data_IF_388373603404
#
_entry.id   IF_388373603404
#
_cell.length_a   1.000
_cell.length_b   1.000
_cell.length_c   1.000
_cell.angle_alpha   90.00
_cell.angle_beta   90.00
_cell.angle_gamma   90.00
#
_symmetry.space_group_name_H-M   'P 1'
#
loop_
_entity.id
_entity.type
_entity.pdbx_description
1 polymer ?
#
# COMPACT_ATOMS: atom_id res chain seq x y z
N UNK A 1 -34.38 -46.62 -15.74
CA UNK A 1 -32.89 -47.20 -15.66
C UNK A 1 -32.34 -46.74 -14.31
N UNK A 2 -32.24 -47.26 -13.45
CA UNK A 2 -31.72 -47.05 -11.86
C UNK A 2 -30.30 -46.63 -11.89
N UNK A 3 -29.69 -45.57 -12.00
CA UNK A 3 -28.06 -44.78 -11.98
C UNK A 3 -27.81 -45.31 -9.98
N UNK A 4 -26.95 -46.32 -10.30
CA UNK A 4 -26.40 -46.91 -9.36
C UNK A 4 -25.56 -45.57 -8.09
N UNK A 5 -25.87 -45.45 -6.95
CA UNK A 5 -25.69 -44.63 -5.60
C UNK A 5 -23.85 -43.90 -6.01
N UNK A 6 -23.34 -45.58 -6.46
CA UNK A 6 -21.79 -44.76 -6.47
C UNK A 6 -21.22 -44.40 -7.64
N UNK A 7 -22.14 -44.47 -8.85
CA UNK A 7 -21.86 -43.57 -10.10
C UNK A 7 -22.60 -42.15 -9.71
N UNK A 8 -23.71 -41.61 -9.33
CA UNK A 8 -23.91 -40.16 -8.66
C UNK A 8 -22.84 -39.76 -8.24
N UNK A 9 -22.23 -39.95 -7.19
CA UNK A 9 -21.06 -39.86 -6.69
C UNK A 9 -20.07 -39.51 -7.50
N UNK A 10 -19.36 -40.58 -8.49
CA UNK A 10 -18.78 -40.29 -9.35
C UNK A 10 -18.75 -39.42 -10.23
N UNK A 11 -20.12 -39.09 -10.61
CA UNK A 11 -20.30 -37.79 -11.48
C UNK A 11 -20.26 -36.49 -10.55
N UNK A 12 -20.87 -36.31 -9.64
CA UNK A 12 -20.32 -35.69 -8.59
C UNK A 12 -19.02 -35.03 -8.33
N UNK A 13 -18.23 -35.90 -8.07
CA UNK A 13 -16.86 -35.54 -8.02
C UNK A 13 -16.59 -35.09 -9.20
N UNK A 14 -16.99 -35.51 -10.11
CA UNK A 14 -16.39 -35.08 -11.91
C UNK A 14 -16.78 -33.56 -12.09
N UNK A 15 -18.20 -33.40 -11.69
CA UNK A 15 -18.53 -32.05 -11.98
C UNK A 15 -17.77 -31.15 -11.16
N UNK A 16 -17.14 -31.45 -9.54
CA UNK A 16 -16.65 -30.41 -8.70
C UNK A 16 -15.60 -30.00 -9.18
N UNK A 17 -14.85 -31.53 -9.68
CA UNK A 17 -13.28 -31.26 -10.50
C UNK A 17 -13.14 -30.47 -11.97
N UNK A 18 -14.16 -30.62 -12.44
CA UNK A 18 -14.09 -30.07 -13.42
C UNK A 18 -14.90 -28.57 -13.60
N UNK A 19 -15.54 -28.15 -12.57
CA UNK A 19 -15.97 -26.40 -11.76
C UNK A 19 -14.98 -25.91 -11.66
N UNK A 20 -13.68 -26.57 -11.24
CA UNK A 20 -12.74 -26.13 -10.44
C UNK A 20 -11.29 -25.80 -11.58
N UNK A 21 -11.70 -26.23 -12.11
CA UNK A 21 -10.32 -26.79 -13.78
C UNK A 21 -10.97 -25.61 -14.80
N UNK A 22 -11.67 -24.22 -14.57
CA UNK A 22 -12.59 -23.48 -15.76
C UNK A 22 -10.95 -22.53 -15.00
N UNK A 23 -10.31 -22.08 -16.35
CA UNK A 23 -9.74 -20.84 -15.57
C UNK A 23 -10.21 -19.63 -15.78
N UNK A 24 -10.14 -19.26 -14.69
CA UNK A 24 -10.72 -17.69 -14.12
C UNK A 24 -10.09 -16.86 -15.10
N UNK A 25 -11.08 -16.20 -16.00
CA UNK A 25 -11.07 -15.05 -16.61
C UNK A 25 -10.20 -13.96 -15.78
N UNK A 26 -8.48 -13.59 -15.95
CA UNK A 26 -8.11 -12.62 -15.14
C UNK A 26 -8.84 -11.17 -15.29
N UNK A 27 -8.95 -10.75 -14.75
CA UNK A 27 -10.17 -9.51 -14.01
C UNK A 27 -8.95 -8.37 -14.37
N UNK A 28 -9.78 -7.32 -14.88
CA UNK A 28 -9.09 -6.33 -15.62
C UNK A 28 -8.07 -5.14 -13.87
N UNK A 29 -7.35 -4.86 -14.78
CA UNK A 29 -6.17 -3.74 -13.35
C UNK A 29 -6.69 -2.70 -13.04
N UNK A 30 -8.03 -2.59 -13.45
CA UNK A 30 -8.88 -1.88 -12.80
C UNK A 30 -9.95 -1.76 -12.21
N UNK A 31 -10.00 -3.10 -11.67
CA UNK A 31 -10.99 -4.08 -10.84
C UNK A 31 -9.84 -4.00 -9.39
N UNK A 32 -8.48 -3.32 -9.08
CA UNK A 32 -7.89 -3.54 -8.40
C UNK A 32 -6.60 -1.94 -8.11
N UNK A 33 -7.25 -1.80 -6.22
CA UNK A 33 -6.32 -0.70 -6.20
C UNK A 33 -4.26 -0.82 -6.18
N UNK A 34 -3.59 -0.70 -6.96
CA UNK A 34 -2.43 -0.82 -6.67
C UNK A 34 -1.93 0.12 -6.03
N UNK A 35 -0.93 -0.62 -5.14
CA UNK A 35 -0.60 0.15 -3.87
C UNK A 35 1.00 0.34 -4.18
N UNK A 36 2.04 0.97 -4.63
CA UNK A 36 3.48 1.10 -3.98
C UNK A 36 3.64 1.14 -2.45
N UNK A 37 4.37 0.01 -1.89
CA UNK A 37 4.62 -0.30 -0.50
C UNK A 37 6.20 0.28 -0.98
N UNK A 38 6.88 1.13 0.39
CA UNK A 38 8.29 1.71 0.36
C UNK A 38 8.37 1.80 1.83
N UNK A 39 8.94 0.81 2.52
CA UNK A 39 9.68 0.79 4.01
C UNK A 39 10.96 1.22 4.54
N UNK A 40 11.94 0.97 3.90
CA UNK A 40 13.23 1.70 4.57
C UNK A 40 13.53 2.68 4.11
N UNK A 41 13.22 3.15 5.22
CA UNK A 41 13.83 5.26 4.79
C UNK A 41 14.52 5.36 6.83
N UNK A 42 15.20 6.71 7.01
CA UNK A 42 15.56 6.96 7.93
C UNK A 42 14.07 7.82 8.37
N UNK A 43 13.66 7.76 10.14
CA UNK A 43 12.33 8.58 10.57
C UNK A 43 12.27 10.04 10.20
N UNK A 44 13.04 10.53 9.83
CA UNK A 44 13.56 11.94 9.48
C UNK A 44 12.70 11.95 8.05
N UNK A 45 12.87 10.63 7.17
CA UNK A 45 11.89 11.05 5.80
C UNK A 45 10.49 10.55 5.84
N UNK A 46 9.71 10.21 6.57
CA UNK A 46 8.17 9.93 6.96
C UNK A 46 7.55 11.55 7.26
N UNK A 47 6.45 11.57 8.03
CA UNK A 47 5.88 12.72 8.17
C UNK A 47 5.82 13.48 9.60
N UNK A 48 5.84 14.08 9.94
CA UNK A 48 5.74 15.05 11.11
C UNK A 48 4.18 14.47 11.86
N UNK A 49 4.37 14.54 12.77
CA UNK A 49 2.82 14.53 13.52
C UNK A 49 1.78 16.16 13.21
N UNK A 50 0.93 16.13 12.70
CA UNK A 50 0.45 17.96 12.66
C UNK A 50 -1.49 17.65 12.51
N UNK A 51 -2.05 17.34 13.43
CA UNK A 51 -3.63 18.12 13.46
C UNK A 51 -4.52 18.28 11.73
N UNK A 52 -3.76 19.06 11.64
CA UNK A 52 -4.00 20.05 10.44
C UNK A 52 -3.96 19.38 9.07
N UNK A 53 -3.05 18.31 8.48
CA UNK A 53 -2.80 17.32 7.71
C UNK A 53 -4.10 17.18 6.82
N UNK A 54 -4.46 17.33 5.37
CA UNK A 54 -5.60 17.23 4.80
C UNK A 54 -5.54 15.78 4.60
N UNK A 55 -6.51 15.89 3.87
CA UNK A 55 -7.24 14.08 3.33
C UNK A 55 -6.04 13.84 2.15
N UNK A 56 -6.18 12.98 1.76
CA UNK A 56 -5.13 12.88 0.55
C UNK A 56 -6.08 12.96 -0.57
N UNK A 57 -6.59 13.36 -1.14
CA UNK A 57 -7.89 13.79 -1.89
C UNK A 57 -7.47 15.20 -2.14
N UNK A 58 -7.30 15.93 -1.44
CA UNK A 58 -7.16 17.74 -0.89
C UNK A 58 -5.86 17.73 -0.90
N UNK A 59 -5.08 17.39 -1.00
CA UNK A 59 -3.30 17.31 -0.81
C UNK A 59 -2.72 17.57 -2.15
N UNK A 60 -2.06 18.48 -2.73
CA UNK A 60 -1.35 19.02 -3.64
C UNK A 60 0.06 18.61 -3.54
N UNK A 61 0.63 18.31 -2.98
CA UNK A 61 1.42 17.76 -2.98
C UNK A 61 1.78 16.12 -2.29
N UNK A 62 2.85 15.31 -2.71
CA UNK A 62 3.73 14.37 -1.73
C UNK A 62 4.01 14.54 -0.66
N UNK A 63 3.52 13.75 0.30
CA UNK A 63 3.99 14.06 1.81
C UNK A 63 4.78 12.87 2.72
N UNK A 64 6.08 13.64 2.74
CA UNK A 64 7.57 13.22 3.15
C UNK A 64 8.22 13.06 2.13
N UNK A 65 9.14 12.22 2.83
CA UNK A 65 10.49 11.90 1.27
C UNK A 65 10.63 10.94 1.01
N UNK A 66 10.48 9.64 1.82
CA UNK A 66 10.75 8.12 1.59
C UNK A 66 9.56 7.65 0.67
N UNK A 67 10.11 7.90 -0.90
CA UNK A 67 9.36 7.37 -1.84
C UNK A 67 10.08 7.01 -2.99
N UNK A 68 9.96 5.73 -3.59
CA UNK A 68 10.07 5.95 -4.95
C UNK A 68 10.55 5.95 -6.02
N UNK A 69 9.48 7.08 -6.03
CA UNK A 69 9.77 8.98 -6.81
C UNK A 69 8.22 9.19 -6.98
N UNK A 70 8.10 10.19 -7.82
CA UNK A 70 6.76 11.06 -8.19
C UNK A 70 5.80 10.25 -9.31
N UNK A 71 5.11 10.50 -9.96
CA UNK A 71 4.24 9.99 -11.05
C UNK A 71 5.22 10.92 -12.26
N UNK A 72 5.66 12.26 -11.79
CA UNK A 72 5.98 12.76 -13.16
C UNK A 72 6.93 13.29 -13.20
N UNK A 73 8.44 11.80 -13.02
CA UNK A 73 9.92 11.71 -12.93
C UNK A 73 10.06 11.10 -13.88
N UNK A 74 10.49 10.66 -14.99
CA UNK A 74 11.11 9.56 -15.86
C UNK A 74 11.79 8.91 -15.30
N UNK A 75 12.54 8.99 -14.37
CA UNK A 75 13.47 8.62 -13.60
C UNK A 75 13.44 7.81 -13.00
N UNK A 76 12.36 7.16 -12.35
CA UNK A 76 12.20 6.52 -11.29
C UNK A 76 10.78 5.69 -11.48
N UNK A 77 11.28 4.77 -10.41
CA UNK A 77 11.03 3.16 -10.87
C UNK A 77 8.77 2.99 -10.73
N UNK A 78 8.21 4.24 -10.13
CA UNK A 78 7.12 4.26 -10.58
C UNK A 78 6.56 4.18 -11.54
N UNK A 79 7.17 5.00 -11.91
CA UNK A 79 6.96 5.31 -13.66
C UNK A 79 6.76 4.41 -14.64
N UNK A 80 8.18 3.81 -14.18
CA UNK A 80 8.44 2.91 -15.53
C UNK A 80 7.90 1.44 -14.72
N UNK A 81 7.76 0.80 -13.90
CA UNK A 81 6.41 -0.28 -13.48
C UNK A 81 4.81 0.10 -13.98
N UNK A 82 4.41 1.46 -14.44
CA UNK A 82 3.45 1.58 -14.24
C UNK A 82 3.27 1.86 -16.11
N UNK A 83 4.13 2.50 -16.52
CA UNK A 83 3.89 2.34 -18.01
C UNK A 83 4.42 0.92 -18.89
N UNK A 84 5.58 0.13 -18.06
CA UNK A 84 5.75 -0.96 -18.60
C UNK A 84 5.66 -1.98 -18.58
N UNK A 85 4.63 -2.24 -17.02
CA UNK A 85 4.05 -3.53 -16.78
C UNK A 85 2.36 -3.33 -16.57
N UNK A 86 1.79 -2.16 -16.30
CA UNK A 86 0.25 -1.92 -16.28
C UNK A 86 -0.21 -1.10 -17.53
N UNK A 87 1.30 -0.86 -18.65
CA UNK A 87 0.22 -0.42 -19.83
C UNK A 87 -0.05 0.69 -19.74
N UNK A 88 0.25 1.53 -18.60
CA UNK A 88 -0.87 3.09 -18.32
C UNK A 88 -0.52 3.91 -19.25
N UNK A 89 -1.60 4.57 -19.73
CA UNK A 89 -1.87 5.54 -20.66
C UNK A 89 -0.81 6.59 -20.34
N UNK A 90 -0.58 6.98 -21.22
CA UNK A 90 0.72 8.31 -20.65
C UNK A 90 -0.22 9.87 -21.19
N UNK A 91 -0.16 9.85 -19.90
CA UNK A 91 -1.03 11.42 -19.64
C UNK A 91 -0.47 12.46 -19.28
N UNK A 92 1.13 12.37 -19.23
CA UNK A 92 1.73 13.60 -19.19
C UNK A 92 1.93 14.10 -17.91
N UNK A 93 1.58 15.78 -17.99
CA UNK A 93 1.73 16.07 -16.60
C UNK A 93 0.24 16.15 -15.47
N UNK A 94 -0.20 15.52 -16.59
CA UNK A 94 -1.96 15.61 -15.77
C UNK A 94 -1.82 14.45 -14.81
N UNK A 95 -0.93 13.50 -14.85
CA UNK A 95 -1.24 12.28 -13.82
C UNK A 95 -0.99 13.07 -12.90
N UNK A 96 -1.63 12.21 -11.54
CA UNK A 96 -2.32 12.80 -10.27
C UNK A 96 -2.87 11.31 -9.60
N UNK A 97 -2.83 11.30 -8.04
CA UNK A 97 -3.05 10.30 -7.33
C UNK A 97 -4.28 9.36 -7.89
N UNK A 98 -5.76 10.00 -8.33
CA UNK A 98 -7.38 9.77 -8.49
C UNK A 98 -7.62 8.87 -10.24
N UNK A 99 -5.78 9.44 -11.19
CA UNK A 99 -5.81 8.93 -12.12
C UNK A 99 -4.98 8.40 -12.72
N UNK A 100 -3.79 7.92 -11.82
CA UNK A 100 -2.91 7.12 -11.96
C UNK A 100 -3.22 4.84 -11.39
N UNK A 101 -2.26 3.88 -11.92
CA UNK A 101 -3.11 2.78 -11.48
C UNK A 101 -2.39 3.04 -10.09
N UNK A 102 -1.24 3.26 -10.15
CA UNK A 102 -0.14 3.13 -8.71
C UNK A 102 -0.62 4.22 -7.72
N UNK A 103 -1.17 3.92 -6.55
CA UNK A 103 -0.81 4.88 -5.37
C UNK A 103 0.45 4.90 -4.88
N UNK A 104 0.98 6.07 -4.45
CA UNK A 104 2.11 6.46 -4.36
C UNK A 104 2.01 8.04 -3.91
N UNK A 105 1.25 8.46 -2.91
CA UNK A 105 0.97 9.89 -2.43
C UNK A 105 1.41 10.36 -1.59
N UNK A 106 1.81 9.43 -0.35
CA UNK A 106 2.70 9.92 0.79
C UNK A 106 3.75 8.55 1.00
N UNK A 107 4.88 8.98 1.99
CA UNK A 107 5.14 7.83 2.50
C UNK A 107 4.91 7.51 3.79
N UNK A 108 5.38 6.33 4.23
CA UNK A 108 4.95 5.71 6.02
C UNK A 108 5.29 7.14 7.15
N UNK A 109 4.53 7.07 7.54
CA UNK A 109 4.70 8.77 9.33
C UNK A 109 6.17 8.61 9.98
N UNK A 110 6.61 7.41 9.97
CA UNK A 110 8.06 6.92 10.29
C UNK A 110 8.32 5.32 9.85
N UNK A 111 8.98 5.77 8.52
CA UNK A 111 9.42 4.98 7.44
C UNK A 111 10.52 3.80 8.53
N UNK A 112 11.20 4.30 9.74
CA UNK A 112 12.16 3.57 10.34
C UNK A 112 11.86 3.00 11.58
N UNK A 113 10.64 2.63 11.48
CA UNK A 113 9.71 2.10 12.53
C UNK A 113 9.65 0.44 12.17
N UNK A 114 9.17 -0.22 13.01
CA UNK A 114 9.01 -2.12 12.86
C UNK A 114 8.36 -2.40 11.64
N UNK A 115 8.17 -2.93 11.03
CA UNK A 115 7.27 -3.74 9.88
C UNK A 115 5.99 -4.03 10.35
N UNK A 116 5.75 -4.41 11.61
CA UNK A 116 4.22 -4.46 12.10
C UNK A 116 4.20 -3.22 12.44
N UNK A 117 4.08 -2.29 12.69
CA UNK A 117 3.56 -1.23 13.19
C UNK A 117 3.33 0.08 11.65
N UNK A 118 4.34 0.06 10.88
CA UNK A 118 4.26 0.17 9.19
C UNK A 118 3.25 -0.68 9.01
N UNK A 119 2.88 -2.00 9.20
CA UNK A 119 1.70 -2.87 8.71
C UNK A 119 0.36 -2.34 9.14
N UNK A 120 0.25 -1.89 10.36
CA UNK A 120 -0.97 -1.07 10.65
C UNK A 120 -0.98 -0.08 10.13
N UNK A 121 0.01 0.54 9.83
CA UNK A 121 -0.39 1.99 8.99
C UNK A 121 -0.82 1.63 7.69
N UNK A 122 -0.06 1.13 7.27
CA UNK A 122 -0.30 0.40 5.61
C UNK A 122 -2.18 0.08 5.46
N UNK A 123 -2.63 -0.79 6.41
CA UNK A 123 -3.98 -1.54 6.10
C UNK A 123 -5.08 -1.60 7.29
N UNK A 124 -4.18 -0.67 8.23
CA UNK A 124 -5.88 -1.07 9.21
C UNK A 124 -6.28 0.38 9.17
N UNK A 125 -7.61 -0.16 9.06
CA UNK A 125 -8.67 0.95 8.97
C UNK A 125 -8.92 1.86 10.56
N UNK A 126 -8.57 1.62 11.67
CA UNK A 126 -8.31 1.86 12.26
C UNK A 126 -6.47 2.74 12.95
N UNK A 127 -6.20 2.87 11.55
CA UNK A 127 -4.90 3.64 11.93
C UNK A 127 -5.41 5.40 11.59
N UNK A 128 -4.96 5.86 12.81
CA UNK A 128 -4.84 7.45 12.96
C UNK A 128 -5.90 8.00 13.25
N UNK A 129 -6.80 6.80 14.25
CA UNK A 129 -8.45 6.88 14.37
C UNK A 129 -7.97 7.93 15.44
N UNK A 130 -9.12 8.77 15.64
CA UNK A 130 -8.98 10.43 16.48
C UNK A 130 -9.43 9.94 17.87
N UNK A 131 -8.25 10.20 18.60
CA UNK A 131 -7.90 10.23 20.40
C UNK A 131 -7.99 11.63 20.54
N UNK A 132 -9.94 11.50 21.18
CA UNK A 132 -10.00 12.61 21.35
C UNK A 132 -10.39 13.54 20.81
N UNK A 133 -10.57 14.85 20.95
CA UNK A 133 -10.88 16.06 20.03
C UNK A 133 -10.29 15.71 18.60
N UNK A 134 -8.79 15.40 18.68
CA UNK A 134 -8.26 14.88 17.04
C UNK A 134 -7.21 13.78 16.77
N UNK A 135 -7.35 13.81 15.60
CA UNK A 135 -5.99 12.56 15.47
C UNK A 135 -4.76 13.27 15.02
N UNK A 136 -3.84 12.10 15.55
CA UNK A 136 -1.98 12.68 14.98
C UNK A 136 -1.52 13.08 14.08
N UNK A 137 -2.15 12.71 13.04
CA UNK A 137 -2.16 13.14 11.27
C UNK A 137 -3.19 13.48 10.81
N UNK A 138 -4.15 14.02 11.88
CA UNK A 138 -5.02 15.22 11.30
C UNK A 138 -5.85 14.21 10.61
N UNK A 139 -6.49 14.52 8.94
CA UNK A 139 -7.53 13.94 8.15
C UNK A 139 -6.81 12.58 7.60
N UNK A 140 -5.30 11.86 8.05
CA UNK A 140 -5.18 11.10 6.91
C UNK A 140 -5.24 9.75 7.49
N UNK A 141 -5.44 8.99 6.51
CA UNK A 141 -5.82 7.25 7.32
C UNK A 141 -4.30 6.43 6.41
N UNK A 142 -4.82 4.89 6.74
CA UNK A 142 -4.15 3.95 6.31
C UNK A 142 -3.53 4.11 4.88
N UNK A 143 -2.48 3.73 4.09
CA UNK A 143 -2.59 3.69 3.10
C UNK A 143 -3.45 3.23 1.94
N UNK A 144 -4.20 2.16 2.50
CA UNK A 144 -5.39 1.47 1.70
C UNK A 144 -6.32 2.32 1.35
N UNK A 145 -7.19 2.92 3.08
CA UNK A 145 -7.70 3.71 2.68
C UNK A 145 -7.52 5.22 2.00
N UNK A 146 -6.53 5.87 1.89
CA UNK A 146 -6.20 6.75 1.22
C UNK A 146 -6.10 6.27 -0.44
N UNK A 147 -5.54 4.99 -0.60
CA UNK A 147 -5.85 4.79 -2.33
C UNK A 147 -6.75 4.65 -2.75
N UNK A 148 -8.05 4.13 -2.07
CA UNK A 148 -9.22 4.56 -2.25
C UNK A 148 -10.26 5.94 -2.43
N UNK A 149 -9.92 6.54 -1.20
CA UNK A 149 -10.41 7.95 -1.24
C UNK A 149 -9.73 8.91 -2.26
N UNK A 150 -8.77 8.77 -2.64
CA UNK A 150 -8.20 9.60 -4.06
C UNK A 150 -9.21 9.41 -5.33
N UNK A 151 -9.40 7.88 -5.60
CA UNK A 151 -9.94 7.47 -6.73
C UNK A 151 -11.67 7.55 -6.49
N UNK A 152 -12.08 7.96 -5.24
CA UNK A 152 -13.47 8.06 -5.14
C UNK A 152 -13.96 8.77 -5.78
N UNK A 153 -15.62 8.75 -6.63
CA UNK A 153 -15.70 9.66 -7.21
C UNK A 153 -17.43 9.81 -7.31
N UNK A 154 -17.95 9.87 -7.45
CA UNK A 154 -20.27 9.99 -7.51
C UNK A 154 -20.33 11.19 -8.25
N UNK A 155 -20.61 10.63 -9.84
CA UNK A 155 -20.88 11.64 -10.59
C UNK A 155 -22.48 11.88 -10.05
N UNK A 156 -22.69 12.94 -10.00
CA UNK A 156 -23.98 13.83 -9.52
C UNK A 156 -24.67 13.85 -11.04
N UNK A 157 -24.19 14.65 -11.61
CA UNK A 157 -24.43 15.61 -12.40
C UNK A 157 -23.28 15.57 -13.46
N UNK A 158 -23.35 14.92 -14.67
CA UNK A 158 -22.70 15.16 -15.91
C UNK A 158 -22.42 16.22 -16.26
N UNK A 159 -23.00 17.19 -16.65
CA UNK A 159 -22.97 18.40 -16.90
C UNK A 159 -22.56 19.56 -16.04
N UNK A 160 -22.44 19.25 -14.63
CA UNK A 160 -22.18 20.66 -13.33
C UNK A 160 -21.34 19.51 -12.50
N UNK A 161 -20.04 20.06 -12.93
CA UNK A 161 -19.05 19.44 -12.28
C UNK A 161 -18.70 19.57 -10.43
N UNK A 162 -19.19 20.63 -10.43
CA UNK A 162 -19.39 20.94 -8.77
C UNK A 162 -20.30 20.34 -7.74
N UNK A 163 -21.19 19.65 -8.55
CA UNK A 163 -22.20 18.87 -7.46
C UNK A 163 -21.42 17.46 -7.45
N UNK A 164 -20.68 17.23 -8.16
CA UNK A 164 -19.61 16.06 -8.10
C UNK A 164 -19.03 15.87 -6.56
N UNK A 165 -19.28 14.62 -6.39
CA UNK A 165 -18.85 13.98 -5.02
C UNK A 165 -17.39 13.64 -5.21
N UNK A 166 -16.37 14.22 -4.56
CA UNK A 166 -14.59 13.11 -4.45
C UNK A 166 -14.55 12.97 -2.56
N UNK A 167 -13.27 12.08 -3.24
CA UNK A 167 -12.23 11.99 -1.57
C UNK A 167 -13.48 10.94 -0.59
N UNK A 168 -13.47 11.75 0.62
CA UNK A 168 -13.73 11.02 1.87
C UNK A 168 -15.21 10.92 2.12
N UNK A 169 -16.02 11.98 1.49
CA UNK A 169 -17.54 11.82 1.22
C UNK A 169 -17.77 11.03 0.13
N UNK A 170 -17.53 10.87 -0.88
CA UNK A 170 -17.77 10.25 -2.28
C UNK A 170 -17.53 8.28 -1.06
N UNK A 171 -16.08 8.35 -0.71
CA UNK A 171 -16.00 7.12 0.23
C UNK A 171 -16.79 6.49 0.82
N UNK A 172 -17.17 7.38 1.91
CA UNK A 172 -18.32 6.99 2.69
C UNK A 172 -20.08 6.73 2.01
N UNK A 173 -20.09 7.23 1.03
CA UNK A 173 -21.43 6.84 0.20
C UNK A 173 -21.41 6.02 -0.64
N UNK A 174 -20.13 5.64 -1.08
CA UNK A 174 -20.11 4.00 -1.90
C UNK A 174 -20.14 3.23 -0.70
N UNK A 175 -19.73 2.81 0.08
CA UNK A 175 -19.89 2.28 0.91
C UNK A 175 -20.65 1.94 1.55
N UNK A 176 -21.85 2.79 1.86
CA UNK A 176 -23.10 2.59 2.40
C UNK A 176 -24.23 2.50 1.37
N UNK A 177 -23.83 2.49 -0.09
CA UNK A 177 -24.69 1.64 -1.49
C UNK A 177 -24.40 0.76 -1.84
N UNK A 178 -25.47 -0.14 -1.61
CA UNK A 178 -24.97 -1.51 -2.61
C UNK A 178 -24.85 -1.40 -3.84
N UNK A 179 -25.21 -0.55 -4.31
CA UNK A 179 -24.88 -0.70 -6.08
C UNK A 179 -23.64 -0.12 -6.37
N UNK A 180 -22.96 1.15 -5.73
CA UNK A 180 -21.74 1.61 -5.67
C UNK A 180 -20.56 0.56 -5.68
N UNK A 181 -20.72 -0.19 -4.74
CA UNK A 181 -19.68 -1.33 -3.98
C UNK A 181 -18.78 -1.34 -4.93
N UNK A 182 -19.52 -1.39 -6.08
CA UNK A 182 -18.46 -2.33 -7.64
C UNK A 182 -17.68 -1.12 -8.11
N UNK A 183 -17.93 -0.34 -7.80
CA UNK A 183 -17.38 0.75 -8.94
C UNK A 183 -16.24 1.25 -8.17
N UNK A 184 -15.60 1.04 -6.79
CA UNK A 184 -14.21 1.14 -6.51
C UNK A 184 -13.51 -0.25 -6.42
N UNK A 185 -12.67 -0.35 -6.72
CA UNK A 185 -11.88 -1.39 -6.18
C UNK A 185 -11.38 -1.24 -4.95
N UNK A 186 -11.49 -2.49 -4.37
CA UNK A 186 -11.88 -2.76 -3.57
C UNK A 186 -10.83 -4.25 -2.74
N UNK A 187 -10.39 -4.74 -3.75
CA UNK A 187 -8.98 -6.03 -3.47
C UNK A 187 -7.35 -4.80 -4.12
N UNK A 188 -6.28 -5.26 -3.59
CA UNK A 188 -5.13 -4.69 -3.57
C UNK A 188 -4.18 -5.33 -4.26
N UNK A 189 -3.44 -4.74 -5.55
CA UNK A 189 -1.90 -5.53 -5.79
C UNK A 189 -0.88 -4.71 -5.24
N UNK A 190 -0.54 -5.13 -4.39
CA UNK A 190 0.69 -4.71 -3.12
C UNK A 190 2.36 -4.76 -4.50
N UNK A 191 2.96 -3.24 -4.71
CA UNK A 191 4.25 -3.60 -5.12
C UNK A 191 5.05 -2.89 -3.71
N UNK A 192 6.18 -4.09 -3.96
CA UNK A 192 6.75 -4.14 -2.35
C UNK A 192 8.03 -3.82 -2.86
N UNK A 193 8.83 -3.01 -2.11
CA UNK A 193 10.58 -2.89 -2.52
C UNK A 193 11.17 -2.52 -1.04
N UNK A 194 12.11 -3.30 -0.69
CA UNK A 194 13.17 -3.24 0.04
C UNK A 194 12.15 -3.54 1.34
N UNK A 195 12.08 -3.14 2.37
CA UNK A 195 11.18 -3.72 4.21
C UNK A 195 9.82 -3.28 3.41
N UNK A 196 9.54 -2.51 2.65
CA UNK A 196 7.90 -3.00 2.01
C UNK A 196 6.89 -3.81 1.80
N UNK A 197 8.25 -5.02 1.37
CA UNK A 197 8.05 -6.43 1.28
C UNK A 197 7.78 -7.30 2.52
N UNK A 198 8.10 -6.87 3.35
CA UNK A 198 8.02 -7.39 4.85
C UNK A 198 6.74 -6.68 5.69
N UNK A 199 6.48 -5.41 5.36
CA UNK A 199 5.43 -4.52 5.73
C UNK A 199 4.25 -5.52 4.98
N UNK A 200 4.07 -5.74 3.61
CA UNK A 200 3.30 -6.40 3.02
C UNK A 200 2.89 -7.64 3.62
N UNK A 201 3.83 -8.53 3.99
CA UNK A 201 4.20 -10.19 4.64
C UNK A 201 3.38 -9.50 6.03
N UNK A 202 3.60 -8.57 6.91
CA UNK A 202 3.02 -8.46 8.00
C UNK A 202 1.41 -7.96 7.81
N UNK A 203 1.73 -7.50 7.19
CA UNK A 203 0.06 -7.18 7.00
C UNK A 203 -1.18 -8.69 6.94
N UNK A 204 -0.73 -9.37 5.66
CA UNK A 204 -1.73 -10.25 5.37
C UNK A 204 -1.48 -11.71 6.31
N UNK A 205 -0.42 -11.49 7.13
CA UNK A 205 -0.25 -12.34 8.42
C UNK A 205 -0.82 -11.89 9.78
N UNK A 206 -1.16 -10.55 10.08
CA UNK A 206 -1.58 -9.79 11.25
C UNK A 206 -3.30 -10.26 11.18
N UNK A 207 -3.71 -10.73 12.70
CA UNK A 207 -4.82 -10.56 13.05
C UNK A 207 -5.81 -9.32 12.54
N UNK A 208 -5.12 -8.07 11.96
CA UNK A 208 -5.96 -7.20 11.39
C UNK A 208 -5.92 -6.95 10.20
N UNK A 209 -5.79 -8.41 9.49
CA UNK A 209 -5.92 -8.31 8.05
C UNK A 209 -7.23 -8.27 7.46
N UNK A 210 -7.61 -7.67 6.52
CA UNK A 210 -9.47 -7.49 6.43
C UNK A 210 -9.47 -8.74 4.60
N UNK A 211 -9.00 -9.47 4.55
CA UNK A 211 -8.93 -10.32 3.59
C UNK A 211 -8.54 -9.44 2.06
N UNK A 212 -8.42 -8.28 1.83
CA UNK A 212 -8.44 -7.38 0.90
C UNK A 212 -7.26 -7.32 -0.01
N UNK A 213 -6.55 -8.40 0.15
CA UNK A 213 -4.76 -8.35 -0.92
C UNK A 213 -5.34 -9.37 -1.99
N UNK A 214 -4.63 -9.02 -2.64
CA UNK A 214 -4.81 -10.39 -4.24
C UNK A 214 -3.83 -10.94 -4.33
N UNK A 215 -2.58 -10.03 -4.56
CA UNK A 215 -0.87 -10.55 -4.88
C UNK A 215 -0.44 -9.18 -3.90
N UNK A 216 1.06 -9.97 -3.59
CA UNK A 216 2.10 -9.29 -3.39
C UNK A 216 3.16 -9.60 -4.01
N UNK A 217 3.76 -8.60 -4.88
CA UNK A 217 5.59 -8.43 -6.25
C UNK A 217 6.35 -7.76 -4.97
N UNK A 218 7.35 -8.60 -4.35
CA UNK A 218 8.52 -7.69 -3.65
C UNK A 218 9.50 -7.73 -4.71
N UNK A 219 10.10 -6.92 -4.37
CA UNK A 219 11.22 -6.13 -4.99
C UNK A 219 12.16 -5.73 -4.38
N UNK A 220 13.50 -6.47 -4.08
CA UNK A 220 14.68 -6.77 -3.84
C UNK A 220 14.32 -6.77 -2.08
N UNK A 221 13.49 -7.17 -1.31
CA UNK A 221 12.60 -7.43 -0.32
C UNK A 221 13.59 -8.14 0.79
N UNK A 222 14.20 -7.76 1.76
CA UNK A 222 14.80 -8.40 2.74
C UNK A 222 14.24 -9.61 3.55
N UNK A 223 13.59 -10.71 3.14
CA UNK A 223 12.63 -11.20 3.46
C UNK A 223 12.97 -12.27 4.89
N UNK A 224 14.59 -12.41 5.07
CA UNK A 224 15.28 -13.04 5.81
C UNK A 224 16.60 -11.98 6.52
N UNK A 225 15.74 -10.58 6.51
CA UNK A 225 16.65 -9.83 7.00
C UNK A 225 17.83 -9.13 6.14
N UNK A 226 18.94 -8.61 6.57
CA UNK A 226 20.38 -8.04 5.53
C UNK A 226 21.48 -7.93 6.18
N UNK A 227 22.52 -8.46 5.83
CA UNK A 227 23.68 -8.48 7.17
C UNK A 227 24.47 -6.79 6.81
N UNK A 228 23.87 -6.28 5.65
CA UNK A 228 24.50 -4.98 6.47
C UNK A 228 24.46 -4.36 7.33
N UNK A 229 23.22 -4.56 7.85
CA UNK A 229 23.02 -3.92 9.31
C UNK A 229 23.89 -4.50 10.53
N UNK A 230 23.98 -5.81 10.51
CA UNK A 230 25.20 -6.39 11.37
C UNK A 230 26.67 -5.76 10.91
N UNK A 231 27.10 -5.49 9.32
CA UNK A 231 27.91 -5.03 9.38
C UNK A 231 28.42 -3.97 9.72
N UNK A 232 27.26 -2.72 9.96
CA UNK A 232 27.23 -1.25 10.45
C UNK A 232 27.40 -1.55 11.97
N UNK A 233 27.33 -2.09 12.32
CA UNK A 233 27.02 -2.41 14.06
C UNK A 233 28.45 -3.06 14.55
N UNK A 234 28.98 -4.36 13.34
CA UNK A 234 30.33 -4.59 13.60
C UNK A 234 31.49 -3.42 13.31
N UNK A 235 31.25 -2.63 12.53
CA UNK A 235 32.40 -0.89 12.41
C UNK A 235 31.85 -0.62 13.19
N UNK A 236 31.03 0.12 13.82
CA UNK A 236 30.65 0.80 15.16
C UNK A 236 31.50 0.44 16.49
N UNK A 237 30.88 -1.06 16.70
CA UNK A 237 31.96 -1.86 17.82
C UNK A 237 33.40 -1.62 17.75
N UNK A 238 34.00 -1.95 16.22
CA UNK A 238 35.33 -1.71 16.09
C UNK A 238 35.81 -0.47 16.54
N UNK A 239 35.11 0.83 15.59
CA UNK A 239 35.46 2.06 15.74
C UNK A 239 35.46 2.21 17.48
N UNK A 240 34.22 2.20 18.24
CA UNK A 240 34.44 2.51 19.40
C UNK A 240 35.70 1.46 20.40
N UNK A 241 36.03 0.18 20.08
CA UNK A 241 36.87 -0.60 20.66
C UNK A 241 38.38 0.46 19.99
N UNK A 242 38.71 0.55 19.35
CA UNK A 242 39.90 1.58 18.63
C UNK A 242 40.09 2.88 19.96
N UNK A 243 38.44 3.41 19.57
CA UNK A 243 38.70 4.98 20.58
C UNK A 243 39.14 4.67 21.89
N UNK A 244 38.51 3.54 22.58
CA UNK A 244 38.51 3.48 24.28
C UNK A 244 40.40 2.86 24.03
N UNK A 245 40.83 2.29 23.02
CA UNK A 245 42.20 1.71 23.12
C UNK A 245 43.42 3.03 23.38
N UNK A 246 42.94 4.09 22.57
CA UNK A 246 43.66 5.22 22.15
C UNK A 246 43.87 6.03 23.56
N UNK A 247 42.68 5.99 24.15
CA UNK A 247 42.36 7.24 25.43
C UNK A 247 43.14 6.26 25.98
N UNK A 248 43.27 5.10 26.51
CA UNK A 248 44.24 4.29 27.50
C UNK A 248 45.73 4.54 27.18
N UNK A 249 46.30 4.60 25.90
CA UNK A 249 47.55 4.97 25.66
C UNK A 249 48.00 6.36 25.51
N UNK A 250 46.98 7.40 25.69
CA UNK A 250 47.27 8.79 25.82
C UNK A 250 47.00 9.08 27.42
N UNK A 251 46.86 8.11 28.48
CA UNK A 251 46.86 8.58 29.61
C UNK A 251 48.01 7.92 30.66
N UNK A 252 49.41 8.20 29.89
CA UNK A 252 50.57 7.98 30.18
C UNK A 252 51.22 9.58 30.03
#
# INVERSE_FOLDING_TARGET
MKISMKKLIVVLFLVTIYGWSIPKPMESIESYNILMVHGAYGSEKGIKANANLKEANSTSEFLGDATLGSYTSDDRITKWISTNVFEEPNIEKKRNPSNAYIYNWRSFTNPANSSLNNAHEMGDRMWNAKTGDSSKFGKRRSLFEEAQEVKAKIIINPNDDSKNLYGQIALDSIRKGPDLYRQLASRYILISHSMGGVVSREYVQGDFYNGDVDKIITLDSPHEGTGALNMQYGLLLFCSKIRRKSFKENRV
#
